data_IF_389766877288
#
_entry.id   IF_389766877288
#
_cell.length_a   1.000
_cell.length_b   1.000
_cell.length_c   1.000
_cell.angle_alpha   90.00
_cell.angle_beta   90.00
_cell.angle_gamma   90.00
#
_symmetry.space_group_name_H-M   'P 1'
#
loop_
_entity.id
_entity.type
_entity.pdbx_description
1 polymer ?
#
# COMPACT_ATOMS: atom_id res chain seq x y z
N UNK A 1 86.40 13.24 46.04
CA UNK A 1 86.85 12.46 44.84
C UNK A 1 85.08 12.46 44.67
N UNK A 2 84.65 12.98 43.64
CA UNK A 2 83.43 13.21 42.69
C UNK A 2 82.63 11.66 42.04
N UNK A 3 82.45 10.89 42.66
CA UNK A 3 81.57 9.97 41.94
C UNK A 3 80.65 10.72 41.00
N UNK A 4 81.43 11.15 39.96
CA UNK A 4 80.17 10.93 38.93
C UNK A 4 79.26 9.84 38.38
N UNK A 5 78.02 9.34 38.70
CA UNK A 5 77.47 8.86 38.39
C UNK A 5 77.64 7.96 37.21
N UNK A 6 78.03 6.28 36.56
CA UNK A 6 78.83 5.92 35.63
C UNK A 6 77.84 5.96 34.51
N UNK A 7 77.97 6.97 33.09
CA UNK A 7 76.99 7.27 31.95
C UNK A 7 75.93 5.94 32.13
N UNK A 8 76.89 4.70 31.88
CA UNK A 8 75.66 3.25 31.67
C UNK A 8 75.19 2.78 32.58
N UNK A 9 74.94 3.47 33.64
CA UNK A 9 73.59 3.30 34.85
C UNK A 9 72.62 3.38 34.56
N UNK A 10 73.27 5.31 34.67
CA UNK A 10 71.86 6.04 34.20
C UNK A 10 71.26 6.29 33.15
N UNK A 11 72.04 5.73 31.72
CA UNK A 11 71.21 4.92 30.45
C UNK A 11 70.19 4.08 30.73
N UNK A 12 71.36 2.64 31.48
CA UNK A 12 69.77 1.61 31.73
C UNK A 12 68.80 1.96 32.33
N UNK A 13 68.90 2.76 33.75
CA UNK A 13 67.51 3.21 34.55
C UNK A 13 66.86 3.93 33.79
N UNK A 14 67.23 4.84 32.93
CA UNK A 14 66.06 5.99 31.69
C UNK A 14 65.71 4.62 30.65
N UNK A 15 66.25 3.72 30.15
CA UNK A 15 65.97 2.65 29.17
C UNK A 15 64.73 1.80 29.68
N UNK A 16 65.08 1.69 31.20
CA UNK A 16 64.05 0.72 31.83
C UNK A 16 62.72 1.37 32.16
N UNK A 17 62.83 2.73 32.42
CA UNK A 17 62.25 3.78 32.84
C UNK A 17 61.08 3.72 31.46
N UNK A 18 61.86 4.33 30.72
CA UNK A 18 61.54 4.51 28.78
C UNK A 18 60.41 3.39 28.78
N UNK A 19 60.85 1.89 28.63
CA UNK A 19 59.91 0.72 28.78
C UNK A 19 58.94 0.63 29.40
N UNK A 20 58.87 0.84 30.93
CA UNK A 20 57.51 0.56 31.67
C UNK A 20 56.77 1.65 31.28
N UNK A 21 56.98 2.81 30.76
CA UNK A 21 55.96 3.70 30.46
C UNK A 21 55.56 3.64 29.07
N UNK A 22 56.30 2.65 28.09
CA UNK A 22 55.74 2.35 27.12
C UNK A 22 54.79 0.73 26.82
N UNK A 23 54.93 -0.07 27.78
CA UNK A 23 54.19 -1.09 28.48
C UNK A 23 52.86 -0.54 29.19
N UNK A 24 52.91 0.56 29.93
CA UNK A 24 51.71 0.81 30.52
C UNK A 24 50.79 1.66 29.53
N UNK A 25 51.80 2.42 28.36
CA UNK A 25 50.57 3.01 27.39
C UNK A 25 49.96 2.26 26.65
N UNK A 26 50.62 1.10 26.01
CA UNK A 26 49.95 -0.12 25.42
C UNK A 26 48.80 -0.87 25.77
N UNK A 27 49.55 -1.03 27.14
CA UNK A 27 48.21 -1.54 28.30
C UNK A 27 46.71 -0.86 28.22
N UNK A 28 47.00 0.28 28.72
CA UNK A 28 45.97 1.40 28.70
C UNK A 28 44.83 1.62 26.98
N UNK A 29 45.83 1.68 25.57
CA UNK A 29 45.10 1.25 24.89
C UNK A 29 44.60 0.28 24.44
N UNK A 30 44.96 -1.29 24.73
CA UNK A 30 44.91 -2.15 24.65
C UNK A 30 43.51 -2.57 25.66
N UNK A 31 43.22 -2.07 27.12
CA UNK A 31 42.43 -2.24 27.66
C UNK A 31 40.93 -1.36 27.01
N UNK A 32 41.23 0.36 26.37
CA UNK A 32 40.68 0.86 25.77
C UNK A 32 39.78 0.64 24.59
N UNK A 33 41.02 -0.42 23.83
CA UNK A 33 40.04 -0.98 22.72
C UNK A 33 39.20 -2.23 22.64
N UNK A 34 39.67 -3.23 23.76
CA UNK A 34 38.58 -4.24 24.26
C UNK A 34 37.34 -3.86 25.17
N UNK A 35 37.39 -2.92 25.76
CA UNK A 35 36.51 -2.23 26.44
C UNK A 35 35.27 -0.93 25.96
N UNK A 36 36.26 -0.13 24.52
CA UNK A 36 35.08 0.47 24.33
C UNK A 36 33.69 -0.11 23.48
N UNK A 37 34.03 -0.80 22.46
CA UNK A 37 32.77 -1.89 21.86
C UNK A 37 32.19 -2.21 23.27
N UNK A 38 32.37 -2.79 23.72
CA UNK A 38 31.55 -3.59 24.62
C UNK A 38 30.41 -2.66 25.58
N UNK A 39 31.51 -1.63 26.01
CA UNK A 39 30.46 -0.24 26.38
C UNK A 39 29.49 0.28 25.34
N UNK A 40 30.20 0.76 24.03
CA UNK A 40 29.15 0.59 22.88
C UNK A 40 28.08 -0.04 22.96
N UNK A 41 28.01 -1.43 22.70
CA UNK A 41 27.09 -2.20 22.56
C UNK A 41 26.27 -2.10 24.09
N UNK A 42 26.69 -1.98 25.36
CA UNK A 42 25.78 -2.03 26.08
C UNK A 42 24.62 -0.79 26.87
N UNK A 43 25.54 0.44 25.53
CA UNK A 43 24.64 1.64 25.49
C UNK A 43 23.16 1.88 24.68
N UNK A 44 24.62 0.69 23.48
CA UNK A 44 22.99 0.95 22.23
C UNK A 44 22.05 -0.02 22.79
N UNK A 45 22.33 -0.78 23.18
CA UNK A 45 21.01 -1.79 23.87
C UNK A 45 20.01 -1.40 24.45
N UNK A 46 20.79 -0.62 25.91
CA UNK A 46 20.05 0.37 26.89
C UNK A 46 19.15 1.09 26.17
N UNK A 47 19.89 2.25 24.89
CA UNK A 47 19.21 2.90 24.37
C UNK A 47 17.82 1.97 23.24
N UNK A 48 17.86 0.98 22.67
CA UNK A 48 16.87 0.28 21.92
C UNK A 48 15.91 -0.37 22.77
N UNK A 49 16.28 -1.34 24.28
CA UNK A 49 15.39 -1.40 25.44
C UNK A 49 14.27 0.11 25.30
N UNK A 50 15.32 0.94 26.10
CA UNK A 50 14.46 2.38 26.58
C UNK A 50 13.54 2.93 25.39
N UNK A 51 13.84 2.70 24.02
CA UNK A 51 13.19 3.17 23.10
C UNK A 51 11.98 2.25 22.64
N UNK A 52 11.91 1.05 22.65
CA UNK A 52 11.16 0.35 23.06
C UNK A 52 10.09 0.63 24.00
N UNK A 53 10.06 0.63 25.21
CA UNK A 53 9.26 0.99 25.77
C UNK A 53 8.94 2.36 26.17
N UNK A 54 9.23 3.78 25.55
CA UNK A 54 8.94 4.52 25.10
C UNK A 54 7.64 4.25 24.08
N UNK A 55 7.74 4.02 23.02
CA UNK A 55 7.14 3.21 21.70
C UNK A 55 5.80 2.34 22.50
N UNK A 56 6.14 1.60 22.98
CA UNK A 56 5.17 0.70 23.90
C UNK A 56 3.95 1.70 24.55
N UNK A 57 4.99 2.82 25.40
CA UNK A 57 4.04 3.39 26.53
C UNK A 57 2.90 4.70 25.78
N UNK A 58 3.68 5.36 24.25
CA UNK A 58 2.98 6.18 23.22
C UNK A 58 2.01 5.81 22.62
N UNK A 59 1.96 4.06 22.07
CA UNK A 59 0.98 3.31 21.40
C UNK A 59 0.18 3.51 22.92
N UNK A 60 0.20 2.78 24.09
CA UNK A 60 -0.89 2.36 24.98
C UNK A 60 -1.61 3.66 25.30
N UNK A 61 -1.15 4.61 25.33
CA UNK A 61 -1.55 5.74 26.07
C UNK A 61 -2.46 6.38 24.62
N UNK A 62 -2.09 6.54 23.13
CA UNK A 62 -2.68 6.65 22.27
C UNK A 62 -4.19 5.81 21.97
N UNK A 63 -3.46 4.76 21.96
CA UNK A 63 -4.86 3.81 21.52
C UNK A 63 -5.99 3.88 22.82
N UNK A 64 -5.28 4.45 24.07
CA UNK A 64 -6.70 4.54 25.45
C UNK A 64 -7.21 6.01 24.58
N UNK A 65 -6.47 6.95 24.33
CA UNK A 65 -7.21 8.23 23.84
C UNK A 65 -8.21 7.97 22.77
N UNK A 66 -7.69 7.02 22.07
CA UNK A 66 -8.09 6.64 20.79
C UNK A 66 -9.81 5.62 21.20
N UNK A 67 -9.99 4.95 22.23
CA UNK A 67 -10.63 4.06 22.24
C UNK A 67 -11.62 4.69 23.02
N UNK A 68 -11.31 5.87 24.13
CA UNK A 68 -12.51 7.01 24.71
C UNK A 68 -12.81 7.83 24.00
N UNK A 69 -12.19 8.14 22.63
CA UNK A 69 -12.72 9.60 21.52
C UNK A 69 -13.81 8.82 20.57
N UNK A 70 -13.66 7.94 20.37
CA UNK A 70 -14.68 7.25 19.11
C UNK A 70 -16.42 7.14 20.01
N UNK A 71 -16.77 6.96 20.89
CA UNK A 71 -17.50 6.59 22.09
C UNK A 71 -18.25 8.05 21.86
N UNK A 72 -17.23 8.95 22.65
CA UNK A 72 -17.65 10.16 22.71
C UNK A 72 -18.10 11.15 21.24
N UNK A 73 -17.38 11.17 20.36
CA UNK A 73 -17.81 11.47 19.02
C UNK A 73 -19.18 10.94 18.68
N UNK A 74 -19.16 9.22 18.66
CA UNK A 74 -20.46 8.83 18.35
C UNK A 74 -21.66 9.18 19.17
N UNK A 75 -21.69 9.84 20.50
CA UNK A 75 -22.89 10.26 20.89
C UNK A 75 -22.90 11.29 21.01
N UNK A 76 -22.01 12.22 20.76
CA UNK A 76 -21.89 14.08 21.05
C UNK A 76 -22.37 14.82 19.21
N UNK A 77 -22.65 13.73 18.48
CA UNK A 77 -22.68 14.17 17.04
C UNK A 77 -23.38 13.61 16.73
N UNK A 78 -24.64 13.85 15.33
CA UNK A 78 -25.64 13.27 14.39
C UNK A 78 -24.14 13.11 13.42
N UNK A 79 -25.06 11.64 12.62
CA UNK A 79 -24.55 11.18 11.98
C UNK A 79 -23.81 12.38 10.59
N UNK A 80 -25.14 12.94 10.02
CA UNK A 80 -24.46 14.14 8.93
C UNK A 80 -23.32 15.07 9.39
N UNK A 81 -23.31 15.09 10.62
CA UNK A 81 -22.26 15.57 11.07
C UNK A 81 -20.90 14.81 11.31
N UNK A 82 -20.89 13.92 11.82
CA UNK A 82 -19.72 13.02 11.65
C UNK A 82 -19.18 12.70 10.57
N UNK A 83 -20.16 12.52 9.63
CA UNK A 83 -19.36 12.38 8.11
C UNK A 83 -18.78 13.52 7.74
N UNK A 84 -18.65 14.95 7.89
CA UNK A 84 -18.10 16.10 7.53
C UNK A 84 -16.56 16.06 8.65
N UNK A 85 -16.67 15.55 9.71
CA UNK A 85 -15.52 14.93 10.47
C UNK A 85 -14.81 13.86 9.70
N UNK A 86 -15.41 12.94 9.96
CA UNK A 86 -14.95 11.25 8.55
C UNK A 86 -14.15 11.99 7.66
N UNK A 87 -15.05 12.84 6.58
CA UNK A 87 -14.45 13.49 5.49
C UNK A 87 -13.43 14.19 6.00
N UNK A 88 -13.23 14.91 6.70
CA UNK A 88 -11.92 15.74 7.50
C UNK A 88 -10.53 15.05 7.60
N UNK A 89 -11.15 13.83 8.32
CA UNK A 89 -9.95 12.77 8.92
C UNK A 89 -9.29 11.95 7.64
N UNK A 90 -10.31 11.54 7.00
CA UNK A 90 -9.55 11.04 5.40
C UNK A 90 -8.75 11.54 4.45
N UNK A 91 -9.79 13.09 4.47
CA UNK A 91 -8.96 13.57 3.46
C UNK A 91 -9.79 13.64 2.39
N UNK A 92 -9.03 14.17 0.84
CA UNK A 92 -9.11 13.84 -0.47
C UNK A 92 -7.80 12.80 -1.11
N UNK A 93 -7.99 11.33 -1.03
CA UNK A 93 -6.92 10.88 -1.54
C UNK A 93 -6.48 11.43 -3.26
N UNK A 94 -5.32 12.03 -3.13
CA UNK A 94 -4.70 12.59 -4.28
C UNK A 94 -4.37 12.01 -5.81
N UNK A 95 -4.89 10.74 -5.18
CA UNK A 95 -4.09 9.35 -5.80
C UNK A 95 -5.27 8.39 -6.01
N UNK A 96 -5.33 7.45 -6.87
CA UNK A 96 -6.06 6.25 -7.13
C UNK A 96 -5.47 5.05 -5.51
N UNK A 97 -5.93 4.28 -4.97
CA UNK A 97 -6.00 3.60 -3.93
C UNK A 97 -5.59 1.97 -4.41
N UNK A 98 -4.40 1.62 -4.80
CA UNK A 98 -4.11 0.37 -5.05
C UNK A 98 -4.59 -0.44 -4.33
N UNK A 99 -5.30 -1.60 -4.65
CA UNK A 99 -5.37 -2.58 -3.45
C UNK A 99 -4.32 -3.80 -3.80
N UNK A 100 -3.31 -3.94 -3.14
CA UNK A 100 -2.56 -5.32 -3.71
C UNK A 100 -2.74 -6.27 -3.04
N UNK A 101 -3.02 -7.38 -3.71
CA UNK A 101 -3.18 -8.66 -2.58
C UNK A 101 -1.98 -8.88 -1.87
N UNK A 102 -2.18 -9.72 -0.93
CA UNK A 102 -1.69 -9.92 0.33
C UNK A 102 -0.64 -10.67 0.21
N UNK A 103 -0.37 -11.85 -0.64
CA UNK A 103 0.91 -12.44 -1.39
C UNK A 103 1.74 -11.69 -2.34
N UNK A 104 1.72 -10.25 -2.52
CA UNK A 104 2.34 -9.35 -2.95
C UNK A 104 3.38 -8.43 -2.21
N UNK A 105 2.67 -8.42 -0.63
CA UNK A 105 3.27 -7.41 0.28
C UNK A 105 4.78 -7.66 0.39
N UNK A 106 5.54 -7.15 0.07
CA UNK A 106 7.05 -7.11 0.42
C UNK A 106 7.04 -6.75 1.55
N UNK A 107 7.47 -7.95 2.64
CA UNK A 107 7.07 -7.92 4.02
C UNK A 107 7.56 -6.65 4.83
N UNK A 108 6.54 -5.89 5.61
CA UNK A 108 7.46 -4.78 6.04
C UNK A 108 7.54 -5.28 7.18
N UNK A 109 8.75 -4.64 7.16
CA UNK A 109 9.69 -4.50 8.61
C UNK A 109 9.08 -4.29 10.30
N UNK A 110 8.70 -5.13 10.78
CA UNK A 110 8.65 -4.80 12.56
C UNK A 110 7.70 -3.61 12.74
N UNK A 111 6.23 -3.57 12.12
CA UNK A 111 5.49 -3.10 12.93
C UNK A 111 4.17 -3.51 12.47
N UNK A 112 3.40 -4.04 13.25
CA UNK A 112 2.19 -5.39 12.88
C UNK A 112 1.15 -4.74 12.65
N UNK A 113 -0.05 -4.59 11.63
CA UNK A 113 -0.80 -4.13 11.21
C UNK A 113 -1.64 -4.62 9.94
N UNK A 114 -1.28 -5.72 9.08
CA UNK A 114 -1.95 -5.82 8.04
C UNK A 114 -2.82 -5.77 7.17
N UNK A 115 -3.38 -4.68 6.73
CA UNK A 115 -4.48 -4.39 6.00
C UNK A 115 -3.96 -4.26 4.42
N UNK A 116 -5.06 -5.11 3.31
CA UNK A 116 -4.78 -5.11 2.05
C UNK A 116 -5.05 -3.62 1.02
N UNK A 117 -4.42 -2.71 2.05
CA UNK A 117 -4.74 -1.39 1.67
C UNK A 117 -3.14 -0.47 1.39
N UNK A 118 -2.53 -0.09 0.09
CA UNK A 118 -1.26 0.31 -0.11
C UNK A 118 -1.74 1.72 -0.03
N UNK A 119 -1.97 2.78 1.07
CA UNK A 119 -2.06 3.83 1.00
C UNK A 119 -0.68 4.57 0.87
N UNK A 120 -0.90 5.46 -0.23
CA UNK A 120 -0.04 7.00 -0.21
C UNK A 120 -0.19 7.68 0.75
N UNK A 121 -0.89 7.71 1.88
CA UNK A 121 -0.86 8.61 2.96
C UNK A 121 -0.06 7.71 3.97
N UNK A 122 1.23 8.62 4.72
CA UNK A 122 1.64 8.10 5.47
C UNK A 122 1.54 7.12 6.28
N UNK A 123 2.32 6.29 6.56
CA UNK A 123 1.80 4.76 7.19
C UNK A 123 1.64 5.05 8.62
N UNK A 124 2.13 6.15 9.11
CA UNK A 124 2.18 6.57 10.89
C UNK A 124 0.84 6.93 11.58
N UNK A 125 0.16 7.22 10.51
CA UNK A 125 -1.14 8.28 11.26
C UNK A 125 -2.67 7.16 10.87
N UNK A 126 -2.65 6.66 9.37
CA UNK A 126 -4.42 6.62 9.02
C UNK A 126 -4.65 5.14 9.97
N UNK A 127 -3.44 4.22 10.32
CA UNK A 127 -3.94 2.73 10.85
C UNK A 127 -4.72 2.78 12.12
N UNK A 128 -4.30 3.53 12.70
CA UNK A 128 -5.14 3.20 14.37
C UNK A 128 -7.07 3.87 13.69
N UNK A 129 -7.26 4.40 13.22
CA UNK A 129 -8.24 5.44 12.96
C UNK A 129 -9.13 4.31 12.11
N UNK A 130 -8.64 3.04 11.49
CA UNK A 130 -9.71 2.50 10.42
C UNK A 130 -9.09 0.87 11.35
N UNK A 131 -9.14 1.10 12.61
CA UNK A 131 -8.44 -0.29 13.36
C UNK A 131 -9.87 -0.36 14.27
N UNK A 132 -10.76 -1.60 14.21
CA UNK A 132 -12.34 -1.67 14.76
C UNK A 132 -11.86 -2.12 16.33
N UNK A 133 -10.35 -2.99 16.81
CA UNK A 133 -10.12 -2.91 18.13
C UNK A 133 -9.67 -1.46 19.04
N UNK A 134 -9.49 -0.59 18.35
CA UNK A 134 -9.17 1.06 18.82
C UNK A 134 -10.14 1.48 18.66
N UNK A 135 -10.74 1.87 18.15
CA UNK A 135 -11.94 3.00 17.35
C UNK A 135 -13.25 2.68 17.56
N UNK A 136 -13.72 0.85 17.40
CA UNK A 136 -14.95 0.40 18.19
C UNK A 136 -15.80 0.13 16.40
N UNK A 137 -16.26 -0.84 16.18
CA UNK A 137 -16.92 -1.35 14.98
C UNK A 137 -17.79 -0.26 14.44
N UNK A 138 -18.39 0.23 14.76
CA UNK A 138 -19.94 1.53 14.98
C UNK A 138 -18.92 2.55 14.13
N UNK A 139 -17.66 2.78 14.91
CA UNK A 139 -17.02 4.07 14.47
C UNK A 139 -16.13 3.96 12.96
N UNK A 140 -15.56 2.81 13.10
CA UNK A 140 -14.88 2.00 11.70
C UNK A 140 -15.71 1.70 10.79
N UNK A 141 -16.47 1.20 10.82
CA UNK A 141 -17.68 1.21 9.84
C UNK A 141 -18.41 2.08 9.33
N UNK A 142 -18.79 3.61 10.07
CA UNK A 142 -19.02 4.80 9.56
C UNK A 142 -18.03 5.71 8.91
N UNK A 143 -16.84 5.25 9.59
CA UNK A 143 -15.52 6.10 8.33
C UNK A 143 -15.31 5.15 7.06
N UNK A 144 -15.35 3.85 7.42
CA UNK A 144 -15.38 2.96 6.07
C UNK A 144 -16.60 3.29 4.90
N UNK A 145 -17.41 3.61 5.52
CA UNK A 145 -18.86 4.33 4.51
C UNK A 145 -18.34 5.37 4.01
N UNK A 146 -17.85 5.70 4.39
CA UNK A 146 -17.59 7.51 3.49
C UNK A 146 -16.45 7.74 2.37
N UNK A 147 -15.35 6.88 2.87
CA UNK A 147 -13.98 5.90 2.50
C UNK A 147 -14.42 5.78 1.13
N UNK A 148 -15.23 4.70 1.03
CA UNK A 148 -15.39 4.30 -0.31
C UNK A 148 -16.35 4.62 -1.00
N UNK A 149 -17.08 5.71 -0.38
CA UNK A 149 -17.67 6.93 -1.23
C UNK A 149 -17.22 7.77 -1.94
N UNK A 150 -15.53 8.45 -1.52
CA UNK A 150 -14.62 9.14 -1.88
C UNK A 150 -13.69 8.57 -3.00
N UNK A 151 -13.41 7.58 -2.68
CA UNK A 151 -11.83 7.20 -3.33
C UNK A 151 -12.02 6.35 -3.80
N UNK A 152 -11.27 6.35 -5.54
CA UNK A 152 -11.41 5.63 -6.19
C UNK A 152 -10.22 4.26 -6.22
N UNK A 153 -10.61 2.75 -6.21
CA UNK A 153 -10.49 1.50 -5.66
C UNK A 153 -10.05 1.18 -7.39
N UNK A 154 -8.77 1.09 -7.12
CA UNK A 154 -7.97 0.38 -8.45
C UNK A 154 -7.24 -1.34 -8.01
N UNK A 155 -8.01 -2.24 -8.53
CA UNK A 155 -8.21 -3.66 -8.72
C UNK A 155 -7.46 -4.21 -10.21
N UNK A 156 -6.35 -4.65 -9.85
CA UNK A 156 -5.10 -5.04 -10.62
C UNK A 156 -5.63 -6.33 -11.11
N UNK A 157 -6.05 -7.21 -9.98
CA UNK A 157 -6.22 -8.97 -10.86
C UNK A 157 -7.99 -8.97 -10.89
N UNK A 158 -8.42 -9.50 -11.74
CA UNK A 158 -9.72 -9.76 -12.01
C UNK A 158 -10.30 -10.98 -10.86
N UNK A 159 -9.60 -11.70 -10.15
CA UNK A 159 -9.89 -12.77 -9.52
C UNK A 159 -9.99 -12.08 -7.86
N UNK A 160 -9.92 -10.91 -7.91
CA UNK A 160 -9.76 -10.33 -6.42
C UNK A 160 -11.06 -9.73 -6.50
N UNK A 161 -11.69 -9.13 -7.53
CA UNK A 161 -12.58 -8.81 -7.65
C UNK A 161 -13.93 -8.61 -6.47
N UNK A 162 -14.07 -9.59 -6.86
CA UNK A 162 -15.25 -10.43 -6.08
C UNK A 162 -15.21 -10.28 -4.29
N UNK A 163 -14.14 -10.90 -4.07
CA UNK A 163 -13.27 -10.91 -2.68
C UNK A 163 -13.23 -9.39 -2.48
N UNK A 164 -13.14 -8.35 -2.91
CA UNK A 164 -12.94 -7.33 -2.62
C UNK A 164 -13.88 -6.13 -2.26
N UNK A 165 -15.32 -6.16 -3.37
CA UNK A 165 -16.53 -6.26 -3.36
C UNK A 165 -17.15 -6.81 -2.00
N UNK A 166 -16.88 -7.66 -1.49
CA UNK A 166 -17.52 -8.64 -0.86
C UNK A 166 -17.25 -8.00 0.70
N UNK A 167 -15.96 -8.67 1.00
CA UNK A 167 -15.64 -8.22 1.86
C UNK A 167 -14.76 -7.06 2.31
N UNK A 168 -14.00 -6.75 1.68
CA UNK A 168 -13.20 -5.14 1.38
C UNK A 168 -12.01 -5.00 2.16
N UNK A 169 -11.16 -4.44 1.76
CA UNK A 169 -9.87 -4.04 2.29
C UNK A 169 -9.27 -4.15 3.68
N UNK A 170 -10.59 -4.00 4.26
CA UNK A 170 -10.67 -3.32 5.70
C UNK A 170 -10.99 -4.29 6.75
N UNK A 171 -10.96 -4.77 8.14
CA UNK A 171 -11.15 -5.74 8.32
C UNK A 171 -12.27 -6.26 8.79
N UNK A 172 -12.30 -7.77 8.77
CA UNK A 172 -13.58 -8.72 8.48
C UNK A 172 -15.01 -8.31 9.53
N UNK A 173 -14.51 -7.67 10.50
CA UNK A 173 -15.58 -6.93 11.98
C UNK A 173 -16.15 -5.45 10.87
N UNK A 174 -15.55 -4.83 10.23
CA UNK A 174 -16.23 -3.82 9.66
C UNK A 174 -17.72 -4.35 8.97
N UNK A 175 -18.88 -3.26 9.47
CA UNK A 175 -19.97 -4.12 8.94
C UNK A 175 -20.88 -3.44 7.39
N UNK A 176 -19.55 -2.75 6.97
CA UNK A 176 -19.46 -2.13 5.79
C UNK A 176 -18.99 -2.94 4.58
N UNK A 177 -19.35 -3.24 3.66
CA UNK A 177 -19.33 -3.84 2.74
C UNK A 177 -18.83 -3.06 1.76
N UNK A 178 -17.81 -3.09 0.35
CA UNK A 178 -17.84 -1.27 -0.60
C UNK A 178 -18.45 -1.54 -1.64
N UNK A 179 -19.05 -2.81 -1.75
CA UNK A 179 -19.99 -3.08 -2.78
C UNK A 179 -21.51 -2.01 -2.41
N UNK A 180 -21.84 -1.42 -1.50
CA UNK A 180 -22.69 -0.70 -1.08
C UNK A 180 -22.38 0.68 -1.13
N UNK A 181 -21.41 0.93 -0.93
CA UNK A 181 -20.78 2.57 -0.87
C UNK A 181 -19.74 3.17 -1.76
N UNK A 182 -19.19 2.26 -3.16
CA UNK A 182 -18.59 2.28 -4.00
C UNK A 182 -18.89 3.28 -5.29
N UNK A 183 -17.96 4.63 -5.54
CA UNK A 183 -18.91 5.34 -6.53
C UNK A 183 -17.62 5.46 -7.80
N UNK A 184 -16.39 5.16 -7.32
CA UNK A 184 -15.27 5.26 -8.39
C UNK A 184 -14.57 3.89 -8.28
N UNK A 185 -14.65 2.98 -9.61
CA UNK A 185 -13.89 1.96 -9.53
C UNK A 185 -12.96 1.92 -10.49
N UNK A 186 -11.59 1.66 -11.01
CA UNK A 186 -11.09 0.94 -11.56
C UNK A 186 -10.25 -0.29 -11.66
N UNK A 187 -10.66 -1.17 -12.82
CA UNK A 187 -10.38 -2.47 -12.88
C UNK A 187 -9.84 -2.94 -14.00
N UNK A 188 -8.81 -3.80 -13.66
CA UNK A 188 -7.82 -4.39 -15.11
C UNK A 188 -8.62 -5.69 -15.30
N UNK A 189 -8.64 -5.97 -16.14
CA UNK A 189 -9.57 -6.85 -16.82
C UNK A 189 -8.31 -8.18 -17.34
N UNK A 190 -7.05 -8.14 -17.20
CA UNK A 190 -6.23 -8.94 -17.57
C UNK A 190 -4.90 -8.72 -16.67
N UNK A 191 -4.41 -9.72 -16.24
CA UNK A 191 -3.11 -10.24 -15.76
C UNK A 191 -2.31 -10.39 -16.54
N UNK A 192 -0.81 -10.13 -16.43
CA UNK A 192 -0.10 -10.10 -17.61
C UNK A 192 0.41 -11.45 -17.94
N UNK A 193 0.34 -12.54 -16.99
CA UNK A 193 0.40 -13.45 -17.19
C UNK A 193 -0.41 -14.26 -18.11
N UNK A 194 -1.79 -13.97 -17.98
CA UNK A 194 -2.90 -14.00 -19.65
C UNK A 194 -2.35 -13.40 -20.23
N UNK A 195 -1.73 -12.36 -20.43
CA UNK A 195 -1.74 -11.43 -21.68
C UNK A 195 -0.43 -12.52 -23.21
N UNK A 196 0.40 -12.98 -21.67
CA UNK A 196 1.65 -13.91 -22.73
C UNK A 196 0.80 -14.82 -23.29
N UNK A 197 0.12 -15.54 -22.20
CA UNK A 197 -1.06 -17.07 -22.67
C UNK A 197 -1.63 -16.65 -24.10
N UNK A 198 -2.09 -15.41 -24.10
CA UNK A 198 -3.24 -14.97 -25.31
C UNK A 198 -2.17 -14.70 -26.68
N UNK A 199 -0.48 -14.05 -25.75
CA UNK A 199 0.14 -14.11 -27.12
C UNK A 199 0.68 -15.06 -28.18
N UNK A 200 1.01 -16.33 -27.50
CA UNK A 200 1.13 -17.81 -27.96
C UNK A 200 0.57 -18.18 -28.20
N UNK A 201 -0.41 -18.38 -28.34
CA UNK A 201 -1.87 -19.00 -28.64
C UNK A 201 -2.72 -18.00 -29.76
N UNK A 202 -1.46 -17.79 -31.07
CA UNK A 202 -2.16 -17.09 -32.11
C UNK A 202 -3.74 -17.26 -32.92
N UNK A 203 -4.05 -19.02 -32.52
CA UNK A 203 -5.40 -19.31 -32.50
C UNK A 203 -6.71 -18.66 -32.30
N UNK A 204 -6.35 -18.35 -30.68
CA UNK A 204 -7.36 -17.67 -30.05
C UNK A 204 -8.22 -16.46 -30.44
N UNK A 205 -8.95 -16.04 -30.71
CA UNK A 205 -10.20 -15.40 -31.49
C UNK A 205 -10.82 -14.56 -30.11
N UNK A 206 -11.37 -13.43 -30.63
CA UNK A 206 -11.67 -12.49 -29.71
C UNK A 206 -13.20 -13.36 -28.72
N UNK A 207 -13.54 -14.53 -29.61
CA UNK A 207 -14.60 -15.08 -29.38
C UNK A 207 -14.35 -16.11 -27.95
N UNK A 208 -12.94 -16.88 -27.85
CA UNK A 208 -12.70 -17.64 -26.74
C UNK A 208 -12.23 -16.61 -25.34
N UNK A 209 -11.64 -15.52 -25.83
CA UNK A 209 -11.74 -14.50 -24.89
C UNK A 209 -12.89 -13.90 -23.90
N UNK A 210 -14.03 -13.67 -25.07
CA UNK A 210 -15.30 -12.97 -24.14
C UNK A 210 -16.13 -13.88 -23.13
N UNK A 211 -15.74 -15.00 -23.01
CA UNK A 211 -15.95 -15.40 -21.54
C UNK A 211 -15.35 -15.40 -20.40
N UNK A 212 -14.03 -15.10 -20.65
CA UNK A 212 -13.22 -14.90 -19.59
C UNK A 212 -13.18 -13.50 -19.13
N UNK A 213 -13.53 -12.53 -20.10
CA UNK A 213 -13.93 -11.10 -20.20
C UNK A 213 -15.76 -10.74 -19.27
N UNK A 214 -16.01 -11.60 -19.59
CA UNK A 214 -17.42 -11.71 -19.03
C UNK A 214 -17.73 -12.06 -17.88
N UNK A 215 -17.45 -13.06 -17.40
CA UNK A 215 -16.81 -13.63 -15.89
C UNK A 215 -16.41 -12.68 -15.68
N UNK A 216 -15.35 -12.16 -15.61
CA UNK A 216 -14.37 -11.20 -14.68
C UNK A 216 -15.12 -9.95 -14.60
N UNK A 217 -16.08 -9.20 -15.36
CA UNK A 217 -16.84 -8.54 -15.10
C UNK A 217 -18.59 -8.49 -14.35
N UNK A 218 -18.45 -9.93 -14.16
CA UNK A 218 -19.92 -10.23 -13.49
C UNK A 218 -19.83 -9.93 -12.09
N UNK A 219 -19.12 -9.76 -11.32
CA UNK A 219 -19.07 -8.89 -9.50
C UNK A 219 -19.66 -7.18 -9.92
N UNK A 220 -19.26 -7.14 -10.92
CA UNK A 220 -19.51 -5.51 -11.22
C UNK A 220 -21.02 -5.42 -12.03
N UNK A 221 -21.57 -6.04 -12.73
CA UNK A 221 -22.95 -6.35 -12.77
C UNK A 221 -23.91 -6.68 -11.85
N UNK A 222 -23.52 -6.61 -10.87
CA UNK A 222 -23.99 -7.11 -9.27
C UNK A 222 -24.40 -5.20 -9.06
N UNK A 223 -23.20 -4.73 -9.28
CA UNK A 223 -23.39 -3.45 -8.61
C UNK A 223 -24.46 -2.28 -9.17
N UNK A 224 -25.51 -3.03 -10.15
CA UNK A 224 -26.32 -1.96 -10.99
C UNK A 224 -27.13 -1.28 -9.83
N UNK A 225 -27.42 -1.22 -8.93
CA UNK A 225 -27.99 -0.74 -7.63
C UNK A 225 -27.50 0.50 -7.46
N UNK A 226 -26.31 0.63 -7.57
CA UNK A 226 -25.13 2.14 -7.08
C UNK A 226 -25.55 3.27 -8.24
N UNK A 227 -26.30 4.15 -7.64
CA UNK A 227 -26.28 5.22 -8.74
C UNK A 227 -25.44 5.96 -8.88
N UNK A 228 -24.47 6.63 -10.01
CA UNK A 228 -23.79 7.42 -10.17
C UNK A 228 -22.07 6.63 -9.71
N UNK A 229 -21.84 4.95 -9.70
CA UNK A 229 -21.04 4.35 -9.75
C UNK A 229 -20.34 4.58 -11.10
N UNK A 230 -19.06 5.10 -11.34
CA UNK A 230 -18.04 5.14 -12.45
C UNK A 230 -17.21 4.29 -12.37
N UNK A 231 -17.34 3.32 -13.30
CA UNK A 231 -16.42 2.43 -13.54
C UNK A 231 -15.13 2.79 -14.84
N UNK A 232 -13.97 2.30 -14.97
CA UNK A 232 -12.91 2.37 -15.68
C UNK A 232 -12.25 0.77 -16.05
N UNK A 233 -12.40 0.65 -16.95
CA UNK A 233 -11.68 -0.99 -17.41
C UNK A 233 -10.18 -0.70 -17.88
N UNK A 234 -9.55 -1.00 -17.59
CA UNK A 234 -8.38 -1.10 -17.96
C UNK A 234 -7.73 -3.01 -18.75
N UNK A 235 -7.56 -2.29 -20.01
CA UNK A 235 -7.34 -3.66 -20.72
C UNK A 235 -5.23 -3.55 -20.49
N UNK A 236 -4.64 -4.16 -20.12
CA UNK A 236 -3.00 -4.42 -20.30
C UNK A 236 -2.87 -5.11 -21.30
N UNK A 237 -2.11 -4.64 -22.09
CA UNK A 237 -1.43 -5.37 -22.74
C UNK A 237 -0.24 -4.98 -24.07
N UNK A 238 1.11 -5.51 -23.93
CA UNK A 238 2.06 -4.58 -24.38
C UNK A 238 2.33 -5.26 -25.97
N UNK A 239 1.10 -6.48 -26.54
CA UNK A 239 0.87 -6.66 -27.88
C UNK A 239 -0.32 -6.19 -28.63
N UNK A 240 0.37 -5.08 -29.96
CA UNK A 240 -1.34 -4.75 -30.48
C UNK A 240 -2.07 -5.49 -30.82
N UNK A 241 -1.73 -7.07 -31.29
CA UNK A 241 -2.84 -8.07 -31.84
C UNK A 241 -3.75 -8.47 -30.20
N UNK A 242 -2.62 -8.60 -29.53
CA UNK A 242 -3.58 -8.98 -27.83
C UNK A 242 -4.38 -7.90 -27.92
N UNK A 243 -3.99 -6.85 -27.55
CA UNK A 243 -4.90 -5.69 -27.44
C UNK A 243 -5.99 -5.80 -28.01
N UNK A 244 -5.83 -5.63 -29.31
CA UNK A 244 -7.45 -5.76 -30.27
C UNK A 244 -8.10 -6.53 -30.11
N UNK A 245 -7.95 -7.94 -29.84
CA UNK A 245 -8.67 -9.20 -29.51
C UNK A 245 -9.43 -9.06 -28.00
N UNK A 246 -8.71 -8.39 -27.34
CA UNK A 246 -9.30 -8.13 -25.66
C UNK A 246 -10.04 -7.03 -26.14
N UNK A 247 -10.02 -5.55 -26.85
CA UNK A 247 -11.04 -4.46 -26.76
C UNK A 247 -12.09 -5.39 -27.72
N UNK A 248 -11.88 -6.16 -28.63
CA UNK A 248 -13.19 -6.75 -29.40
C UNK A 248 -13.97 -7.52 -28.41
N UNK A 249 -13.49 -8.55 -27.62
CA UNK A 249 -14.02 -9.04 -26.22
C UNK A 249 -15.13 -7.90 -25.44
N UNK A 250 -14.08 -6.63 -24.88
CA UNK A 250 -14.98 -5.71 -24.23
C UNK A 250 -16.05 -5.31 -24.15
N UNK A 251 -15.90 -4.25 -25.87
CA UNK A 251 -16.77 -3.92 -26.28
C UNK A 251 -18.50 -4.09 -25.90
N UNK A 252 -18.54 -5.78 -26.38
CA UNK A 252 -20.07 -6.04 -26.52
C UNK A 252 -20.17 -5.52 -24.75
N UNK A 253 -19.37 -6.35 -23.58
CA UNK A 253 -19.65 -6.17 -22.43
C UNK A 253 -20.02 -4.57 -22.06
N UNK A 254 -19.21 -3.60 -22.10
CA UNK A 254 -19.47 -2.48 -22.07
C UNK A 254 -20.67 -2.05 -22.56
N UNK A 255 -21.22 -2.32 -23.82
CA UNK A 255 -22.87 -1.75 -24.31
C UNK A 255 -23.45 -2.55 -23.67
N UNK A 256 -23.76 -3.61 -23.14
CA UNK A 256 -24.74 -4.30 -22.15
C UNK A 256 -24.78 -3.39 -20.90
N UNK A 257 -23.61 -2.65 -20.22
CA UNK A 257 -23.37 -2.53 -18.86
C UNK A 257 -24.13 -0.88 -19.61
N UNK A 258 -24.02 -0.15 -20.13
CA UNK A 258 -24.14 1.33 -20.26
C UNK A 258 -25.44 1.01 -21.36
N UNK A 259 -26.21 -0.13 -21.49
CA UNK A 259 -27.61 0.12 -21.65
C UNK A 259 -28.07 -0.66 -20.65
N UNK A 260 -27.70 -1.20 -19.09
CA UNK A 260 -27.81 -1.53 -17.98
C UNK A 260 -28.00 0.02 -17.18
N UNK A 261 -27.70 1.22 -17.74
CA UNK A 261 -27.67 2.58 -16.84
C UNK A 261 -26.12 2.38 -15.91
N UNK A 262 -25.10 2.27 -16.16
CA UNK A 262 -23.77 2.00 -15.83
C UNK A 262 -23.05 3.46 -16.68
N UNK A 263 -22.29 3.65 -15.76
CA UNK A 263 -21.35 5.20 -15.93
C UNK A 263 -20.13 4.42 -16.02
N UNK A 264 -19.64 3.99 -17.50
CA UNK A 264 -18.31 2.46 -17.64
C UNK A 264 -17.67 3.44 -18.60
N UNK A 265 -16.34 3.45 -18.67
CA UNK A 265 -15.34 3.67 -19.69
C UNK A 265 -14.43 2.51 -19.64
N UNK A 266 -13.45 2.47 -21.23
CA UNK A 266 -12.41 1.66 -21.26
C UNK A 266 -11.27 2.04 -21.49
N UNK A 267 -10.30 2.03 -21.32
CA UNK A 267 -8.79 2.29 -21.41
C UNK A 267 -8.18 1.03 -22.14
N UNK A 268 -6.67 1.40 -23.06
CA UNK A 268 -5.95 0.39 -23.14
C UNK A 268 -4.71 1.05 -22.94
N UNK A 269 -3.75 0.16 -21.62
CA UNK A 269 -2.51 0.21 -21.38
C UNK A 269 -1.85 -0.75 -21.73
N UNK A 270 -0.70 0.03 -22.55
CA UNK A 270 1.03 -0.48 -22.91
C UNK A 270 1.66 -0.72 -21.28
N UNK A 271 2.29 -1.59 -20.74
CA UNK A 271 3.27 -1.46 -19.53
C UNK A 271 4.27 -0.70 -19.65
N UNK A 272 4.79 -0.81 -21.20
CA UNK A 272 6.22 -0.35 -21.37
C UNK A 272 6.67 0.93 -21.60
N UNK A 273 4.89 1.35 -22.04
CA UNK A 273 5.26 2.90 -22.17
C UNK A 273 4.61 3.67 -21.35
N UNK A 274 5.22 5.02 -20.46
CA UNK A 274 4.46 5.66 -19.21
C UNK A 274 3.22 6.27 -20.07
N UNK A 275 3.61 6.85 -21.47
CA UNK A 275 2.26 7.82 -21.98
C UNK A 275 1.39 6.61 -22.57
N UNK A 276 -0.09 7.16 -21.85
CA UNK A 276 -1.30 6.42 -21.91
C UNK A 276 -1.67 6.68 -23.47
N UNK A 277 -1.98 5.51 -24.22
CA UNK A 277 -3.30 5.91 -25.22
C UNK A 277 -4.04 5.57 -24.53
N UNK A 278 -5.10 6.63 -24.10
CA UNK A 278 -5.76 6.91 -23.78
C UNK A 278 -7.29 6.52 -24.84
N UNK A 279 -7.56 5.52 -25.15
CA UNK A 279 -8.23 5.21 -26.23
C UNK A 279 -9.91 5.84 -25.35
N UNK A 280 -9.61 7.29 -25.36
CA UNK A 280 -11.49 7.74 -25.01
C UNK A 280 -12.46 7.03 -25.73
N UNK A 281 -13.12 6.13 -25.26
CA UNK A 281 -14.03 5.52 -26.04
C UNK A 281 -15.42 5.95 -25.95
N UNK A 282 -14.99 7.90 -25.55
CA UNK A 282 -15.79 8.77 -25.39
C UNK A 282 -16.88 8.95 -26.02
N UNK A 283 -16.18 9.16 -27.79
CA UNK A 283 -17.05 10.08 -29.12
C UNK A 283 -16.66 8.64 -30.25
N UNK A 284 -16.03 7.73 -30.32
CA UNK A 284 -15.43 7.32 -32.06
C UNK A 284 -16.72 6.58 -32.34
N UNK A 285 -17.62 5.98 -31.40
CA UNK A 285 -18.44 5.24 -31.52
C UNK A 285 -20.23 5.75 -32.14
N UNK A 286 -20.10 6.86 -32.58
CA UNK A 286 -21.78 7.44 -33.04
C UNK A 286 -21.26 8.00 -34.74
N UNK A 287 -19.90 7.33 -35.10
CA UNK A 287 -20.01 7.61 -36.85
C UNK A 287 -18.92 6.39 -36.91
N UNK A 288 -19.56 5.42 -37.80
CA UNK A 288 -18.67 4.09 -37.94
C UNK A 288 -17.53 4.79 -38.67
N UNK A 289 -16.73 4.46 -38.63
CA UNK A 289 -15.03 4.81 -39.16
C UNK A 289 -14.23 5.01 -37.93
N UNK A 290 -13.92 3.43 -37.48
CA UNK A 290 -12.61 3.75 -36.29
C UNK A 290 -11.49 3.65 -37.84
N UNK A 291 -10.91 5.09 -38.13
CA UNK A 291 -9.28 5.01 -38.30
C UNK A 291 -8.29 5.61 -37.39
N UNK A 292 -7.71 4.36 -37.29
CA UNK A 292 -6.29 4.33 -36.59
C UNK A 292 -5.16 5.78 -37.20
N UNK A 293 -5.07 6.85 -36.12
CA UNK A 293 -3.85 7.02 -36.69
C UNK A 293 -2.73 7.14 -35.41
N UNK A 294 -1.76 7.06 -36.58
CA UNK A 294 -0.57 6.16 -35.74
C UNK A 294 0.25 7.49 -35.68
#
# INVERSE_FOLDING_TARGET
MSTQPDAQMINSELQTSYQTVVEKWRNMRRIKAENFPTLQRRINQQYWDLNGEFVQAVNTYSNSWHRAFSPLLLASLPRELRDLVYGFLIGQPESPVDIVPPDEMEVPTLSDMPGPLQFPISEQHVLPILSVNIMGIQFVSEIAEVFYARVQLTIHRATDLGPILHQGPLDSAVLCAPSDYIRRLEVWITETDDVYKMAEDASRTAKDIYPMVANTLQPIRRLKHLKGLKIHLVACSDLSSVAQKLLDAVVPELYQMRAAGFKISARHRNPWYRDHIEFKLEAAFYRGKASVSN
#
